data_IF_309602182407
#
_entry.id   IF_309602182407
#
_cell.length_a   1.000
_cell.length_b   1.000
_cell.length_c   1.000
_cell.angle_alpha   90.00
_cell.angle_beta   90.00
_cell.angle_gamma   90.00
#
_symmetry.space_group_name_H-M   'P 1'
#
loop_
_entity.id
_entity.type
_entity.pdbx_description
1 polymer ?
#
# COMPACT_ATOMS: atom_id res chain seq x y z
N UNK A 1 2.79 -22.14 5.03
CA UNK A 1 2.29 -20.87 4.09
C UNK A 1 2.84 -19.69 4.06
N UNK A 2 3.17 -18.84 3.12
CA UNK A 2 3.16 -17.51 3.14
C UNK A 2 1.80 -16.68 3.41
N UNK A 3 1.68 -15.77 4.39
CA UNK A 3 0.92 -14.38 4.41
C UNK A 3 0.88 -13.75 3.24
N UNK A 4 0.08 -13.15 2.41
CA UNK A 4 0.76 -11.93 1.58
C UNK A 4 -0.42 -10.59 1.71
N UNK A 5 0.09 -9.48 1.90
CA UNK A 5 -0.90 -8.61 1.22
C UNK A 5 -0.77 -8.23 -0.21
N UNK A 6 -1.79 -7.73 -0.83
CA UNK A 6 -1.84 -7.35 -2.56
C UNK A 6 -2.54 -5.69 -2.28
N UNK A 7 -1.78 -5.01 -2.41
CA UNK A 7 -2.44 -3.45 -2.76
C UNK A 7 -2.39 -2.84 -4.11
N UNK A 8 -3.54 -2.82 -4.47
CA UNK A 8 -4.06 -2.14 -5.89
C UNK A 8 -3.88 -0.89 -5.29
N UNK A 9 -3.66 -0.18 -7.00
CA UNK A 9 -3.66 1.42 -6.98
C UNK A 9 -4.79 1.85 -7.84
N UNK A 10 -5.40 2.80 -7.46
CA UNK A 10 -6.42 3.51 -8.79
C UNK A 10 -7.10 3.11 -8.95
N UNK A 11 -7.67 2.25 -7.95
CA UNK A 11 -9.39 1.44 -8.43
C UNK A 11 -10.42 2.21 -7.42
N UNK A 12 -11.48 1.92 -7.90
CA UNK A 12 -12.51 2.61 -7.12
C UNK A 12 -12.66 3.93 -6.74
N UNK A 13 -11.50 4.92 -7.67
CA UNK A 13 -11.57 6.37 -7.01
C UNK A 13 -12.65 6.71 -8.14
N UNK A 14 -13.84 7.15 -7.43
CA UNK A 14 -15.44 7.83 -8.21
C UNK A 14 -15.70 6.53 -9.29
N UNK A 15 -15.76 7.28 -10.16
CA UNK A 15 -16.73 6.28 -11.33
C UNK A 15 -15.76 5.57 -12.09
N UNK A 16 -14.61 5.77 -12.19
CA UNK A 16 -13.35 4.91 -13.08
C UNK A 16 -12.99 3.86 -12.44
N UNK A 17 -12.43 3.25 -12.78
CA UNK A 17 -11.54 1.88 -12.92
C UNK A 17 -12.47 1.22 -11.37
N UNK A 18 -13.57 1.02 -12.08
CA UNK A 18 -14.14 0.02 -11.07
C UNK A 18 -13.91 -1.42 -10.55
N UNK A 19 -13.74 -1.40 -9.61
CA UNK A 19 -13.21 -3.28 -9.32
C UNK A 19 -14.37 -3.66 -8.16
N UNK A 20 -14.87 -4.93 -8.29
CA UNK A 20 -15.93 -5.37 -7.14
C UNK A 20 -15.44 -5.75 -6.08
N UNK A 21 -15.27 -6.11 -4.99
CA UNK A 21 -14.18 -6.80 -4.36
C UNK A 21 -14.23 -7.68 -3.82
N UNK A 22 -15.88 -8.28 -4.43
CA UNK A 22 -16.53 -10.23 -3.85
C UNK A 22 -15.76 -10.78 -4.82
N UNK A 23 -15.87 -9.95 -6.33
CA UNK A 23 -15.75 -10.67 -7.75
C UNK A 23 -13.93 -10.93 -7.54
N UNK A 24 -13.44 -10.18 -7.32
CA UNK A 24 -12.20 -9.73 -6.92
C UNK A 24 -11.50 -11.15 -6.09
N UNK A 25 -12.12 -11.33 -5.01
CA UNK A 25 -11.74 -12.40 -4.31
C UNK A 25 -12.00 -13.58 -4.94
N UNK A 26 -13.28 -13.89 -5.62
CA UNK A 26 -13.32 -15.20 -6.13
C UNK A 26 -12.21 -15.14 -7.53
N UNK A 27 -12.06 -14.77 -8.48
CA UNK A 27 -11.41 -14.59 -9.21
C UNK A 27 -10.06 -14.99 -8.86
N UNK A 28 -9.36 -14.27 -7.21
CA UNK A 28 -7.92 -14.57 -6.64
C UNK A 28 -8.02 -16.11 -6.19
N UNK A 29 -9.25 -16.59 -5.85
CA UNK A 29 -9.46 -18.34 -5.41
C UNK A 29 -9.21 -19.21 -6.50
N UNK A 30 -9.92 -18.84 -7.57
CA UNK A 30 -10.03 -19.18 -9.01
C UNK A 30 -8.70 -19.61 -9.49
N UNK A 31 -7.41 -18.98 -9.20
CA UNK A 31 -6.35 -18.98 -9.21
C UNK A 31 -5.76 -19.80 -8.23
N UNK A 32 -6.10 -20.31 -7.30
CA UNK A 32 -5.85 -21.26 -6.27
C UNK A 32 -5.31 -20.46 -4.76
N UNK A 33 -5.61 -19.07 -4.86
CA UNK A 33 -5.02 -18.21 -3.19
C UNK A 33 -6.01 -18.82 -2.76
N UNK A 34 -5.70 -19.39 -1.52
CA UNK A 34 -5.92 -19.55 -0.02
C UNK A 34 -6.54 -18.48 0.90
N UNK A 35 -7.95 -18.54 1.67
CA UNK A 35 -8.17 -17.21 2.52
C UNK A 35 -8.21 -16.27 2.36
N UNK A 36 -8.92 -15.95 1.04
CA UNK A 36 -8.90 -14.14 0.62
C UNK A 36 -9.72 -14.00 0.96
N UNK A 37 -9.22 -12.56 1.42
CA UNK A 37 -9.92 -11.53 2.21
C UNK A 37 -9.33 -10.37 1.65
N UNK A 38 -10.32 -8.95 1.79
CA UNK A 38 -10.56 -7.97 1.53
C UNK A 38 -10.55 -6.86 2.68
N UNK A 39 -9.92 -5.99 2.81
CA UNK A 39 -10.46 -4.56 3.56
C UNK A 39 -10.87 -3.34 3.03
N UNK A 40 -11.96 -3.28 2.39
CA UNK A 40 -12.50 -1.85 2.18
C UNK A 40 -12.57 -2.00 0.79
N UNK A 41 -12.94 -0.88 -0.28
CA UNK A 41 -13.14 -1.45 -1.73
C UNK A 41 -11.55 -0.53 -2.42
N UNK A 42 -10.94 -0.31 -2.15
CA UNK A 42 -10.03 0.49 -2.05
C UNK A 42 -8.59 -0.60 -2.74
N UNK A 43 -8.99 -1.68 -2.30
CA UNK A 43 -8.01 -2.76 -3.25
C UNK A 43 -6.61 -2.67 -2.03
N UNK A 44 -7.09 -3.12 -0.50
CA UNK A 44 -6.64 -4.39 -0.33
C UNK A 44 -6.99 -5.49 0.21
N UNK A 45 -6.16 -6.53 -0.52
CA UNK A 45 -6.43 -7.97 -0.20
C UNK A 45 -5.38 -8.88 0.63
N UNK A 46 -5.47 -9.83 1.07
CA UNK A 46 -4.83 -10.53 2.30
C UNK A 46 -5.37 -12.10 1.33
N UNK A 47 -4.25 -12.63 1.57
CA UNK A 47 -4.20 -14.31 1.04
C UNK A 47 -3.27 -14.97 1.34
N UNK A 48 -3.13 -16.57 1.41
CA UNK A 48 -1.98 -17.04 1.72
C UNK A 48 -2.18 -17.93 0.46
N UNK A 49 -0.45 -18.44 0.00
CA UNK A 49 -0.03 -19.40 -1.38
C UNK A 49 1.89 -19.52 -0.33
N UNK A 50 1.37 -21.12 -0.80
CA UNK A 50 2.95 -21.60 -0.99
C UNK A 50 3.97 -21.37 -1.92
N UNK A 51 3.20 -20.92 -2.90
CA UNK A 51 3.82 -20.29 -4.13
C UNK A 51 4.67 -19.51 -4.53
N UNK A 52 6.01 -19.70 -5.01
CA UNK A 52 7.24 -18.63 -5.22
C UNK A 52 6.46 -17.19 -5.61
N UNK A 53 7.09 -16.20 -4.97
CA UNK A 53 6.64 -14.89 -4.84
C UNK A 53 6.49 -14.47 -6.48
N UNK A 54 7.61 -14.62 -7.27
CA UNK A 54 7.53 -14.58 -8.52
C UNK A 54 6.57 -14.75 -9.38
N UNK A 55 5.98 -16.51 -8.90
CA UNK A 55 4.99 -16.87 -9.89
C UNK A 55 3.73 -16.08 -9.50
N UNK A 56 3.41 -15.85 -8.26
CA UNK A 56 2.10 -15.33 -7.82
C UNK A 56 2.39 -13.65 -8.15
N UNK A 57 3.18 -12.71 -8.89
CA UNK A 57 3.15 -11.81 -9.06
C UNK A 57 2.88 -11.84 -10.28
N UNK A 58 3.31 -12.47 -11.04
CA UNK A 58 2.96 -12.91 -12.55
C UNK A 58 1.75 -13.40 -12.93
N UNK A 59 1.18 -14.56 -11.89
CA UNK A 59 -0.21 -15.15 -12.07
C UNK A 59 -1.69 -13.92 -11.67
N UNK A 60 -1.16 -13.06 -10.98
CA UNK A 60 -1.79 -11.74 -10.69
C UNK A 60 -1.84 -10.44 -11.74
N UNK A 61 -0.61 -10.49 -12.21
CA UNK A 61 -0.77 -9.70 -13.60
C UNK A 61 -1.09 -10.02 -14.74
N UNK A 62 -1.55 -11.56 -14.55
CA UNK A 62 -2.39 -12.26 -16.03
C UNK A 62 -3.53 -11.94 -15.71
N UNK A 63 -3.76 -12.30 -14.33
CA UNK A 63 -5.44 -12.43 -13.87
C UNK A 63 -6.16 -10.94 -14.17
N UNK A 64 -4.90 -9.92 -13.59
CA UNK A 64 -5.30 -8.42 -13.62
C UNK A 64 -6.05 -7.68 -15.06
N UNK A 65 -4.93 -8.65 -16.17
CA UNK A 65 -5.01 -7.92 -17.40
C UNK A 65 -6.00 -8.47 -18.33
N UNK A 66 -6.56 -10.04 -17.83
CA UNK A 66 -7.84 -10.64 -18.34
C UNK A 66 -9.24 -9.99 -18.22
N UNK A 67 -8.92 -9.49 -16.52
CA UNK A 67 -10.60 -9.41 -16.25
C UNK A 67 -10.70 -7.73 -16.26
N UNK A 68 -9.75 -7.16 -16.94
CA UNK A 68 -10.06 -5.96 -16.42
C UNK A 68 -9.50 -5.06 -17.63
N UNK A 69 -10.20 -3.80 -18.36
CA UNK A 69 -9.94 -3.33 -19.58
C UNK A 69 -8.83 -2.17 -19.35
N UNK A 70 -8.65 -1.77 -18.06
CA UNK A 70 -7.51 -1.14 -17.38
C UNK A 70 -6.50 -1.70 -16.94
N UNK A 71 -5.41 -0.51 -17.11
CA UNK A 71 -4.42 -0.89 -15.66
C UNK A 71 -4.90 -0.75 -14.72
N UNK A 72 -4.12 -1.66 -13.83
CA UNK A 72 -4.15 -1.87 -12.63
C UNK A 72 -2.90 -2.32 -12.04
N UNK A 73 -1.84 -1.04 -11.04
CA UNK A 73 -0.62 -1.50 -10.85
C UNK A 73 -1.03 -1.88 -9.40
N UNK A 74 0.02 -2.89 -9.18
CA UNK A 74 -0.34 -3.42 -7.92
C UNK A 74 1.28 -3.48 -6.83
N UNK A 75 1.50 -4.01 -5.69
CA UNK A 75 2.29 -4.47 -5.00
C UNK A 75 2.06 -5.57 -4.64
N UNK A 76 2.84 -6.86 -4.53
CA UNK A 76 2.42 -7.59 -3.57
C UNK A 76 3.33 -8.14 -2.62
N UNK A 77 3.20 -7.78 -0.82
CA UNK A 77 3.86 -8.16 0.07
C UNK A 77 3.93 -8.86 0.88
N UNK A 78 5.00 -9.54 1.51
CA UNK A 78 4.66 -10.51 2.48
C UNK A 78 3.98 -9.80 3.94
N UNK A 79 3.04 -10.23 4.15
CA UNK A 79 2.41 -9.53 5.36
C UNK A 79 2.81 -9.40 6.92
N UNK A 80 3.97 -10.08 7.01
CA UNK A 80 5.17 -9.99 8.25
C UNK A 80 6.08 -8.99 7.89
N UNK A 81 6.44 -8.81 7.03
CA UNK A 81 7.33 -7.24 6.68
C UNK A 81 6.72 -6.33 6.66
N UNK A 82 5.37 -6.14 6.77
CA UNK A 82 4.24 -4.95 6.80
C UNK A 82 3.98 -4.90 8.32
N UNK A 83 4.36 -5.90 9.10
CA UNK A 83 4.08 -5.84 10.69
C UNK A 83 5.53 -5.68 10.96
N UNK A 84 6.11 -5.84 10.94
CA UNK A 84 7.50 -5.12 11.03
C UNK A 84 7.86 -4.26 11.12
N UNK A 85 6.97 -3.21 9.87
CA UNK A 85 7.69 -2.22 9.54
C UNK A 85 6.62 -1.22 10.66
N UNK A 86 5.48 -1.21 10.71
CA UNK A 86 4.87 -1.17 12.03
C UNK A 86 5.12 -1.40 13.61
N UNK A 87 6.07 -2.43 13.69
CA UNK A 87 6.71 -2.40 14.89
C UNK A 87 7.57 -1.04 15.52
N UNK A 88 8.34 -0.69 13.97
CA UNK A 88 9.46 0.33 13.77
C UNK A 88 9.01 1.60 13.49
N UNK A 89 7.53 1.84 13.32
CA UNK A 89 7.31 3.50 12.94
C UNK A 89 7.83 4.41 14.69
N UNK A 90 7.58 5.65 13.94
CA UNK A 90 7.91 6.83 14.69
C UNK A 90 6.67 6.96 15.82
N UNK A 91 6.96 7.37 17.04
CA UNK A 91 5.72 8.09 18.32
C UNK A 91 5.03 8.26 17.23
N UNK A 92 4.87 9.70 16.11
CA UNK A 92 4.70 10.31 15.80
C UNK A 92 3.32 9.70 15.66
N UNK A 93 3.64 8.51 14.65
CA UNK A 93 2.84 7.81 13.73
C UNK A 93 1.35 7.46 14.59
N UNK A 94 1.50 7.32 15.74
CA UNK A 94 0.18 7.22 16.60
C UNK A 94 -0.57 8.32 16.95
N UNK A 95 0.56 9.86 16.83
CA UNK A 95 -0.21 10.93 17.62
C UNK A 95 -1.72 11.39 16.64
N UNK A 96 -2.10 13.19 16.90
CA UNK A 96 -2.98 13.33 15.82
C UNK A 96 -2.27 14.48 15.29
N UNK A 97 -2.76 13.77 13.98
CA UNK A 97 -2.14 14.80 12.93
C UNK A 97 -2.86 15.22 11.52
N UNK A 98 -2.96 15.92 11.28
CA UNK A 98 -3.78 16.63 9.87
C UNK A 98 -3.63 15.52 8.67
N UNK A 99 -2.20 15.21 8.52
CA UNK A 99 -2.28 14.38 7.42
C UNK A 99 -0.84 13.33 7.89
N UNK A 100 -1.37 11.85 7.53
CA UNK A 100 -0.25 10.68 8.02
C UNK A 100 -0.76 9.69 7.18
N UNK A 101 -0.13 9.39 5.99
CA UNK A 101 -0.13 8.46 5.08
C UNK A 101 1.60 7.28 5.00
N UNK A 102 0.80 5.90 4.88
CA UNK A 102 1.86 5.18 4.29
C UNK A 102 1.49 5.01 2.71
N UNK A 103 2.98 5.30 2.11
CA UNK A 103 3.58 5.55 0.48
C UNK A 103 3.69 3.98 0.57
N UNK A 104 3.12 2.85 0.15
CA UNK A 104 3.76 1.79 -0.44
C UNK A 104 4.59 1.13 -1.51
N UNK A 105 6.05 1.51 -1.46
CA UNK A 105 6.25 1.35 -2.84
C UNK A 105 5.78 0.25 -3.75
N UNK A 106 5.95 0.21 -5.10
CA UNK A 106 5.33 -0.40 -6.36
C UNK A 106 6.67 -1.09 -6.79
N UNK A 107 6.48 -1.83 -7.78
CA UNK A 107 7.68 -3.20 -8.25
C UNK A 107 9.00 -1.79 -8.71
N UNK A 108 8.62 -0.68 -9.63
CA UNK A 108 9.37 0.10 -10.05
C UNK A 108 10.32 0.89 -9.47
N UNK A 109 10.38 0.69 -7.92
CA UNK A 109 10.12 1.66 -7.04
C UNK A 109 11.43 1.52 -5.76
N UNK A 110 12.16 1.64 -5.45
CA UNK A 110 13.26 1.39 -4.39
C UNK A 110 12.98 2.21 -3.41
N UNK A 111 13.36 2.02 -2.09
CA UNK A 111 13.18 3.32 -1.35
C UNK A 111 14.79 3.56 -0.96
N UNK A 112 15.62 3.46 -2.09
CA UNK A 112 16.60 4.06 -1.99
C UNK A 112 16.62 5.11 -2.87
N UNK A 113 15.87 5.04 -3.95
CA UNK A 113 15.52 5.35 -5.44
C UNK A 113 14.27 6.75 -4.44
N UNK A 114 13.68 6.87 -3.53
CA UNK A 114 12.60 7.43 -2.68
C UNK A 114 13.80 8.20 -2.23
N UNK A 115 14.58 8.08 -1.48
CA UNK A 115 15.42 8.63 -0.55
C UNK A 115 16.06 9.80 -0.50
N UNK A 116 16.77 9.52 -1.85
CA UNK A 116 17.19 10.50 -2.87
C UNK A 116 16.65 11.32 -3.44
N UNK A 117 15.27 10.92 -3.90
CA UNK A 117 14.43 12.19 -4.32
C UNK A 117 13.52 12.89 -3.23
N UNK A 118 13.99 12.32 -1.88
CA UNK A 118 13.42 13.22 -0.79
C UNK A 118 14.25 14.09 -0.26
N UNK A 119 15.44 13.76 -0.25
CA UNK A 119 16.73 14.89 -0.24
C UNK A 119 16.90 15.90 -1.08
N UNK A 120 16.12 15.87 -2.30
CA UNK A 120 16.37 16.81 -3.00
C UNK A 120 14.93 18.44 -3.17
N UNK A 121 14.17 17.74 -1.79
CA UNK A 121 12.96 18.53 -1.55
C UNK A 121 13.37 19.19 -0.51
N UNK A 122 12.83 20.16 -0.70
CA UNK A 122 12.99 21.53 1.22
C UNK A 122 11.67 20.56 1.86
N UNK A 123 11.98 19.85 2.88
CA UNK A 123 10.91 19.35 3.52
C UNK A 123 10.48 20.80 4.19
N UNK A 124 9.25 21.04 4.96
CA UNK A 124 8.85 22.29 6.05
C UNK A 124 9.16 21.50 7.48
N UNK A 125 7.38 21.65 7.89
CA UNK A 125 7.34 20.99 8.77
C UNK A 125 6.75 19.72 8.85
N UNK A 126 7.47 18.72 7.90
CA UNK A 126 6.77 17.87 7.37
C UNK A 126 8.01 16.16 8.24
N UNK A 127 7.44 15.82 8.50
CA UNK A 127 8.49 14.14 9.17
C UNK A 127 7.96 13.27 8.41
N UNK A 128 8.70 12.16 7.74
CA UNK A 128 8.95 11.29 7.05
C UNK A 128 9.64 10.23 8.04
N UNK A 129 9.64 8.82 8.23
CA UNK A 129 9.94 7.17 8.14
C UNK A 129 9.90 6.35 6.79
N UNK A 130 11.60 6.20 7.20
CA UNK A 130 11.28 5.58 5.24
C UNK A 130 11.32 3.63 6.01
N UNK A 131 10.32 3.20 5.76
CA UNK A 131 10.38 1.87 6.34
C UNK A 131 10.92 0.88 5.00
N UNK A 132 10.56 -0.26 5.35
CA UNK A 132 11.04 -1.50 4.17
C UNK A 132 9.98 -1.43 3.11
N UNK A 133 8.30 -1.69 3.47
CA UNK A 133 7.54 -1.65 2.36
C UNK A 133 7.13 -0.11 1.57
N UNK A 134 6.99 1.02 2.61
CA UNK A 134 6.69 2.05 2.67
C UNK A 134 7.55 3.33 3.06
N UNK A 135 7.05 3.84 2.75
CA UNK A 135 7.38 5.87 3.07
C UNK A 135 6.49 6.50 3.93
N UNK A 136 6.16 6.22 5.43
CA UNK A 136 5.47 6.98 6.66
C UNK A 136 5.92 8.44 5.90
N UNK A 137 4.65 9.20 6.16
CA UNK A 137 5.02 10.69 6.02
C UNK A 137 3.54 10.99 6.92
N UNK A 138 4.11 12.42 8.20
CA UNK A 138 3.45 13.26 8.57
C UNK A 138 3.30 14.53 8.00
N UNK A 139 2.20 15.37 8.35
CA UNK A 139 2.51 16.36 8.35
C UNK A 139 1.02 16.78 9.82
N UNK A 140 1.58 17.17 10.53
CA UNK A 140 1.22 17.71 12.03
C UNK A 140 0.12 18.24 11.91
N UNK A 141 0.46 19.03 11.45
CA UNK A 141 -0.49 20.92 11.30
C UNK A 141 -1.94 21.04 9.76
N UNK A 142 -2.86 21.49 9.84
CA UNK A 142 -3.03 22.21 8.63
C UNK A 142 -2.62 23.22 8.54
N UNK A 143 -1.98 24.05 9.07
CA UNK A 143 -1.06 24.98 8.81
C UNK A 143 -0.14 24.87 7.92
N UNK A 144 0.22 25.90 6.98
CA UNK A 144 0.68 25.85 5.60
C UNK A 144 0.58 24.41 5.26
N UNK A 145 0.06 23.45 5.29
CA UNK A 145 -0.40 22.36 4.49
C UNK A 145 -0.48 22.16 2.57
N UNK A 146 -1.04 23.30 2.38
CA UNK A 146 -0.57 23.82 0.79
C UNK A 146 0.98 24.44 0.43
N UNK A 147 1.79 24.81 1.63
CA UNK A 147 2.98 24.63 0.74
C UNK A 147 3.58 23.75 1.18
N UNK A 148 3.32 22.54 1.60
CA UNK A 148 3.84 21.38 2.11
C UNK A 148 4.40 20.24 0.77
N UNK A 149 5.98 19.22 0.75
CA UNK A 149 6.10 18.55 -0.27
C UNK A 149 5.02 17.63 -0.33
N UNK A 150 4.40 16.93 0.91
CA UNK A 150 3.59 16.39 0.77
C UNK A 150 2.13 16.55 -0.52
N UNK A 151 2.05 17.96 -0.10
CA UNK A 151 0.80 18.21 -0.57
C UNK A 151 0.75 18.63 -1.74
N UNK A 152 2.05 19.44 -2.04
CA UNK A 152 2.61 19.35 -3.71
C UNK A 152 3.03 18.37 -4.17
N UNK A 153 4.18 17.21 -4.07
CA UNK A 153 4.90 16.63 -4.93
C UNK A 153 4.29 15.30 -4.77
N UNK A 154 3.65 14.37 -3.67
CA UNK A 154 3.07 12.96 -3.82
C UNK A 154 2.07 12.69 -4.79
N UNK A 155 0.98 13.68 -5.49
CA UNK A 155 0.16 13.49 -6.86
C UNK A 155 0.88 13.89 -7.76
N UNK A 156 2.47 14.27 -8.34
CA UNK A 156 2.61 14.80 -9.32
C UNK A 156 3.55 13.38 -9.58
N UNK A 157 3.83 13.22 -11.06
CA UNK A 157 4.50 12.47 -11.44
C UNK A 157 6.09 12.67 -11.86
N UNK A 158 7.35 11.74 -11.40
CA UNK A 158 6.96 10.57 -11.67
C UNK A 158 6.03 9.86 -10.19
N UNK A 159 6.70 10.21 -8.97
CA UNK A 159 6.77 10.03 -7.78
C UNK A 159 5.32 9.35 -7.71
N UNK A 160 4.26 9.93 -8.42
CA UNK A 160 2.80 9.54 -7.63
C UNK A 160 2.65 8.04 -8.50
N UNK A 161 3.36 7.32 -9.47
CA UNK A 161 3.27 6.03 -10.08
C UNK A 161 4.28 5.30 -9.69
N UNK A 162 5.26 5.95 -8.36
CA UNK A 162 5.90 4.86 -7.88
C UNK A 162 5.62 4.32 -6.69
N UNK A 163 4.12 4.74 -6.07
CA UNK A 163 3.76 4.66 -5.29
C UNK A 163 1.97 4.19 -5.22
N UNK A 164 1.82 3.76 -3.80
CA UNK A 164 0.18 3.24 -3.81
C UNK A 164 0.03 3.93 -2.24
N UNK A 165 -1.03 4.59 -2.13
CA UNK A 165 -1.01 5.76 -0.46
C UNK A 165 -2.17 4.77 -0.22
N UNK A 166 -1.99 4.62 1.50
CA UNK A 166 -2.93 4.51 1.95
C UNK A 166 -2.98 5.27 3.85
N UNK A 167 -4.18 6.19 3.80
CA UNK A 167 -3.73 6.96 4.71
C UNK A 167 -3.40 6.06 6.73
N UNK A 168 -3.05 7.05 7.56
CA UNK A 168 -2.84 6.05 8.82
C UNK A 168 -4.07 5.16 9.30
N UNK A 169 -5.35 5.38 9.21
CA UNK A 169 -6.11 5.02 9.51
C UNK A 169 -6.52 3.74 9.10
N UNK A 170 -6.05 3.19 7.76
CA UNK A 170 -6.81 2.32 6.65
C UNK A 170 -4.89 1.17 6.81
N UNK A 171 -3.78 1.56 7.08
CA UNK A 171 -2.65 1.52 7.38
C UNK A 171 -2.76 0.57 8.94
N UNK A 172 -3.36 1.49 10.09
CA UNK A 172 -3.31 0.23 10.82
C UNK A 172 -5.01 -0.35 11.24
N UNK A 173 -5.68 -0.07 10.39
CA UNK A 173 -6.44 -1.25 10.24
C UNK A 173 -6.38 -2.73 9.60
N UNK A 174 -5.07 -2.26 8.53
CA UNK A 174 -4.63 -3.66 8.03
C UNK A 174 -3.58 -4.43 8.68
N UNK A 175 -2.52 -3.49 9.67
CA UNK A 175 -1.63 -4.34 10.77
C UNK A 175 -2.59 -4.85 11.73
N UNK A 176 -3.87 -4.71 12.13
CA UNK A 176 -4.54 -5.33 13.12
C UNK A 176 -5.03 -6.26 12.40
N UNK A 177 -5.48 -6.24 11.27
CA UNK A 177 -5.94 -7.42 10.34
C UNK A 177 -5.10 -8.80 10.13
N UNK A 178 -3.74 -8.27 10.01
CA UNK A 178 -2.99 -9.06 9.90
C UNK A 178 -2.18 -9.90 10.89
N UNK A 179 -2.21 -9.44 11.95
CA UNK A 179 -1.82 -9.64 13.08
C UNK A 179 -3.16 -10.52 14.10
N UNK A 180 -3.65 -10.54 13.62
CA UNK A 180 -5.22 -10.75 14.14
C UNK A 180 -5.33 -12.36 13.21
N UNK A 181 -5.00 -12.72 12.23
CA UNK A 181 -4.58 -13.67 11.36
C UNK A 181 -3.50 -14.41 11.65
N UNK A 182 -2.70 -14.36 12.53
CA UNK A 182 -1.19 -14.62 12.24
C UNK A 182 -1.19 -15.28 13.87
N UNK A 183 -2.51 -14.93 14.38
CA UNK A 183 -2.40 -15.95 15.58
C UNK A 183 -3.48 -17.12 15.40
N UNK A 184 -4.22 -17.17 14.08
CA UNK A 184 -4.78 -18.71 14.11
C UNK A 184 -4.23 -19.78 12.96
N UNK A 185 -3.10 -20.02 13.35
CA UNK A 185 -2.27 -20.77 12.79
C UNK A 185 -1.95 -22.34 13.74
#
# INVERSE_FOLDING_TARGET
MVHYTLLLRGVNLGKENKVIMPVLKEQLASIGLLQVDSYINTGNLFFYSDRPKVDLVQSLADLLQSQYDFEIPFVLLESSTIIEDADYLPHWWQEENYRCDALFYLPNCSKEMLADQLKAWQLGEEEYHIGETALFWRVATKEHYTKTAHARKIMTKPFNQAITLRNANTFNKIVVRLQSRNGEV
#
